data_IF_721572837615
#
_entry.id   IF_721572837615
#
_cell.length_a   1.000
_cell.length_b   1.000
_cell.length_c   1.000
_cell.angle_alpha   90.00
_cell.angle_beta   90.00
_cell.angle_gamma   90.00
#
_symmetry.space_group_name_H-M   'P 1'
#
loop_
_entity.id
_entity.type
_entity.pdbx_description
1 polymer ?
#
# COMPACT_ATOMS: atom_id res chain seq x y z
N UNK A 1 -29.39 1.57 -21.11
CA UNK A 1 -28.40 1.09 -19.98
C UNK A 1 -27.97 1.60 -19.34
N UNK A 2 -28.44 1.85 -17.72
CA UNK A 2 -28.15 2.41 -16.61
C UNK A 2 -27.04 2.59 -16.15
N UNK A 3 -26.27 3.76 -16.67
CA UNK A 3 -25.15 3.65 -15.84
C UNK A 3 -25.43 4.06 -13.92
N UNK A 4 -25.57 3.11 -13.61
CA UNK A 4 -25.34 3.57 -12.04
C UNK A 4 -24.12 3.72 -11.97
N UNK A 5 -23.76 4.87 -11.58
CA UNK A 5 -22.73 5.18 -10.80
C UNK A 5 -22.62 5.26 -9.17
N UNK A 6 -22.06 3.49 -9.02
CA UNK A 6 -21.99 3.24 -7.04
C UNK A 6 -21.62 4.11 -6.23
N UNK A 7 -22.00 4.95 -5.87
CA UNK A 7 -21.20 6.22 -5.18
C UNK A 7 -20.50 5.35 -4.06
N UNK A 8 -19.19 5.69 -4.19
CA UNK A 8 -18.22 5.18 -2.81
C UNK A 8 -18.64 5.07 -1.44
N UNK A 9 -18.71 4.47 -0.96
CA UNK A 9 -19.11 4.90 0.74
C UNK A 9 -17.44 5.09 1.65
N UNK A 10 -18.49 5.77 2.97
CA UNK A 10 -16.90 6.11 3.72
C UNK A 10 -15.97 4.68 4.10
N UNK A 11 -16.87 3.70 4.27
CA UNK A 11 -16.37 2.27 4.31
C UNK A 11 -15.43 1.85 3.20
N UNK A 12 -15.75 1.70 2.37
CA UNK A 12 -15.28 1.76 0.68
C UNK A 12 -13.76 2.06 0.38
N UNK A 13 -13.89 3.52 0.84
CA UNK A 13 -12.59 4.52 1.41
C UNK A 13 -11.77 3.88 2.67
N UNK A 14 -11.80 3.73 3.67
CA UNK A 14 -11.45 3.25 4.79
C UNK A 14 -10.71 2.10 4.01
N UNK A 15 -11.59 0.91 4.25
CA UNK A 15 -10.82 -0.29 3.26
C UNK A 15 -9.85 -0.18 2.47
N UNK A 16 -9.68 0.95 1.61
CA UNK A 16 -8.81 0.93 0.48
C UNK A 16 -7.50 0.85 0.96
N UNK A 17 -7.67 2.32 2.30
CA UNK A 17 -6.50 2.90 2.45
C UNK A 17 -6.07 2.32 3.79
N UNK A 18 -6.67 1.52 4.59
CA UNK A 18 -6.08 0.50 5.58
C UNK A 18 -5.54 -0.68 4.50
N UNK A 19 -5.25 -1.22 3.37
CA UNK A 19 -5.29 -1.94 2.66
C UNK A 19 -4.03 -1.60 1.61
N UNK A 20 -4.24 -0.13 1.50
CA UNK A 20 -2.97 0.43 1.04
C UNK A 20 -1.71 0.70 2.04
N UNK A 21 -2.42 1.40 3.08
CA UNK A 21 -0.96 1.40 4.74
C UNK A 21 -0.99 -0.07 4.81
N UNK A 22 -1.12 -0.85 4.66
CA UNK A 22 -1.01 -2.60 4.80
C UNK A 22 -0.03 -3.19 3.72
N UNK A 23 -0.45 -2.48 2.40
CA UNK A 23 0.45 -3.27 1.23
C UNK A 23 2.16 -2.35 1.60
N UNK A 24 2.13 -0.52 1.80
CA UNK A 24 2.99 0.00 1.86
C UNK A 24 4.00 -0.30 3.14
N UNK A 25 3.75 -0.96 4.50
CA UNK A 25 4.76 -1.38 5.15
C UNK A 25 4.71 -2.86 5.34
N UNK A 26 4.20 -3.45 4.02
CA UNK A 26 4.75 -4.69 3.88
C UNK A 26 6.38 -4.66 2.76
N UNK A 27 6.14 -3.77 1.87
CA UNK A 27 6.97 -3.72 0.88
C UNK A 27 8.11 -2.81 1.25
N UNK A 28 7.66 -1.56 2.90
CA UNK A 28 8.95 -0.98 3.29
C UNK A 28 10.03 -2.00 4.44
N UNK A 29 9.50 -2.74 4.96
CA UNK A 29 9.68 -3.88 5.34
C UNK A 29 10.50 -5.06 4.55
N UNK A 30 10.31 -5.52 3.44
CA UNK A 30 11.19 -5.72 2.38
C UNK A 30 12.14 -5.31 2.39
N UNK A 31 12.04 -3.78 1.63
CA UNK A 31 12.86 -2.99 1.24
C UNK A 31 13.94 -2.79 2.17
N UNK A 32 13.69 -3.11 3.22
CA UNK A 32 14.58 -2.58 4.51
C UNK A 32 15.43 -3.74 4.61
N UNK A 33 15.18 -4.74 4.56
CA UNK A 33 15.83 -5.74 4.81
C UNK A 33 16.79 -6.36 3.12
N UNK A 34 16.78 -5.86 2.20
CA UNK A 34 17.12 -5.91 1.14
C UNK A 34 18.24 -4.48 0.97
N UNK A 35 18.18 -3.29 1.92
CA UNK A 35 19.13 -2.27 1.95
C UNK A 35 20.10 -2.20 3.32
N UNK A 36 21.31 -2.15 3.14
CA UNK A 36 22.20 -2.06 4.39
C UNK A 36 22.25 -0.66 4.72
N UNK A 37 21.39 -0.59 5.74
CA UNK A 37 20.98 0.65 6.38
C UNK A 37 19.50 1.04 7.06
N UNK A 38 19.75 1.87 8.37
CA UNK A 38 18.31 1.80 9.05
C UNK A 38 17.76 2.95 7.91
N UNK A 39 16.26 2.55 7.71
CA UNK A 39 15.26 3.80 7.18
C UNK A 39 14.98 4.49 8.19
N UNK A 40 14.96 5.89 7.80
CA UNK A 40 14.92 6.90 9.02
C UNK A 40 13.29 7.48 8.65
N UNK A 41 12.17 7.06 9.49
CA UNK A 41 11.23 7.27 9.73
C UNK A 41 10.79 8.55 10.39
N UNK A 42 10.65 9.76 10.05
CA UNK A 42 9.98 10.75 10.67
C UNK A 42 9.31 10.46 11.85
N UNK A 43 9.23 10.55 13.52
CA UNK A 43 8.53 10.40 13.79
C UNK A 43 7.12 11.14 13.80
N UNK A 44 6.47 11.67 12.92
CA UNK A 44 5.38 12.09 12.93
C UNK A 44 4.57 11.23 11.99
N UNK A 45 5.24 10.44 11.16
CA UNK A 45 5.16 9.11 10.42
C UNK A 45 5.24 7.99 10.95
N UNK A 46 5.72 7.61 12.50
CA UNK A 46 5.88 6.59 13.07
C UNK A 46 4.37 6.03 13.75
N UNK A 47 3.98 5.02 12.67
CA UNK A 47 2.49 4.50 13.32
C UNK A 47 2.25 4.59 14.50
N UNK A 48 1.18 4.80 15.33
CA UNK A 48 0.95 4.51 16.87
C UNK A 48 0.41 3.55 17.03
N UNK A 49 0.16 2.81 16.10
CA UNK A 49 -0.35 1.26 15.79
C UNK A 49 0.83 0.61 14.74
N UNK A 50 0.59 -0.93 15.58
CA UNK A 50 0.94 -1.80 14.26
C UNK A 50 0.66 -1.40 12.95
N UNK A 51 1.52 -1.54 12.17
CA UNK A 51 0.49 -1.98 10.34
C UNK A 51 -0.08 -3.00 10.43
N UNK A 52 -1.20 -2.50 9.59
CA UNK A 52 -2.19 -4.43 9.53
C UNK A 52 -1.66 -5.41 8.46
N UNK A 53 -2.06 -6.58 8.13
CA UNK A 53 -1.29 -7.39 7.62
C UNK A 53 -2.19 -7.66 6.83
N UNK A 54 -1.23 -7.98 5.60
CA UNK A 54 -2.71 -8.14 4.15
C UNK A 54 -2.47 -9.31 4.16
N UNK A 55 -2.20 -10.81 4.69
CA UNK A 55 -2.79 -11.86 5.20
C UNK A 55 -4.05 -12.36 5.22
N UNK A 56 -4.72 -11.56 6.08
CA UNK A 56 -6.08 -11.27 6.63
C UNK A 56 -7.07 -10.76 5.42
N UNK A 57 -6.64 -10.08 4.26
CA UNK A 57 -7.51 -8.92 3.26
C UNK A 57 -7.72 -9.94 2.16
N UNK A 58 -8.94 -9.27 1.74
CA UNK A 58 -9.11 -9.39 0.56
C UNK A 58 -8.56 -9.38 -0.52
N UNK A 59 -7.75 -10.64 -1.36
CA UNK A 59 -7.17 -10.23 -2.33
C UNK A 59 -7.18 -9.53 -3.63
N UNK A 60 -8.61 -9.02 -3.49
CA UNK A 60 -9.26 -7.61 -5.04
C UNK A 60 -8.60 -6.31 -4.24
N UNK A 61 -8.97 -6.25 -2.81
CA UNK A 61 -8.99 -4.87 -2.08
C UNK A 61 -7.23 -4.86 -2.24
N UNK A 62 -6.28 -5.76 -1.84
CA UNK A 62 -5.07 -5.67 -1.94
C UNK A 62 -4.06 -5.38 -3.34
N UNK A 63 -5.06 -5.91 -4.26
CA UNK A 63 -4.73 -5.85 -5.72
C UNK A 63 -4.62 -4.34 -6.13
N UNK A 64 -6.27 -3.44 -5.52
CA UNK A 64 -6.77 -2.20 -5.70
C UNK A 64 -5.84 -1.19 -5.12
N UNK A 65 -5.27 -1.57 -3.82
CA UNK A 65 -4.75 -0.61 -2.98
C UNK A 65 -2.92 -0.82 -3.72
N UNK A 66 -2.86 -1.91 -4.42
CA UNK A 66 -1.14 -2.27 -5.08
C UNK A 66 -1.31 -1.10 -6.26
N UNK A 67 -2.30 -1.16 -7.16
CA UNK A 67 -2.39 -0.47 -8.10
C UNK A 67 -2.72 1.19 -7.85
N UNK A 68 -3.71 1.52 -6.90
CA UNK A 68 -3.45 2.81 -6.17
C UNK A 68 -2.06 3.20 -6.04
N UNK A 69 -1.63 2.38 -4.93
CA UNK A 69 -0.27 3.48 -4.78
C UNK A 69 1.21 3.30 -5.77
N UNK A 70 0.77 2.50 -7.09
CA UNK A 70 1.76 2.48 -8.35
C UNK A 70 1.09 3.73 -8.66
N UNK A 71 0.09 4.12 -9.04
CA UNK A 71 -0.61 5.52 -9.46
C UNK A 71 -0.11 7.12 -9.32
N UNK A 72 -0.50 6.67 -7.73
CA UNK A 72 0.19 7.73 -6.97
C UNK A 72 1.20 8.04 -7.20
N UNK A 73 2.69 7.16 -7.48
CA UNK A 73 4.15 7.35 -7.66
C UNK A 73 4.52 6.95 -6.67
N UNK A 74 4.03 6.23 -5.26
CA UNK A 74 4.46 5.84 -4.17
C UNK A 74 5.59 4.62 -4.59
N UNK A 75 4.94 3.96 -5.41
CA UNK A 75 5.17 2.58 -5.90
C UNK A 75 6.03 2.37 -7.14
N UNK A 76 6.26 1.55 -7.55
CA UNK A 76 6.49 1.13 -9.10
C UNK A 76 6.90 -0.59 -8.65
N UNK A 77 6.51 -1.47 -10.18
CA UNK A 77 6.61 -2.61 -10.96
C UNK A 77 7.69 -2.74 -11.17
N UNK A 78 8.50 -3.54 -10.41
CA UNK A 78 9.95 -3.98 -11.23
C UNK A 78 9.99 -4.63 -12.54
N UNK A 79 11.03 -5.12 -13.49
CA UNK A 79 11.18 -5.97 -14.24
C UNK A 79 10.78 -7.04 -13.68
N UNK A 80 11.35 -7.89 -12.50
CA UNK A 80 10.31 -9.02 -12.52
C UNK A 80 9.07 -9.21 -11.92
N UNK A 81 8.49 -7.96 -11.89
CA UNK A 81 6.88 -8.25 -11.84
C UNK A 81 6.64 -7.77 -9.88
N UNK A 82 7.93 -7.36 -9.46
CA UNK A 82 8.04 -7.27 -7.80
C UNK A 82 7.55 -6.11 -7.73
N UNK A 83 6.73 -5.37 -6.16
CA UNK A 83 6.36 -4.45 -5.89
C UNK A 83 7.58 -3.52 -5.19
N UNK A 84 8.08 -2.44 -5.79
CA UNK A 84 9.57 -1.89 -5.16
C UNK A 84 8.94 -0.22 -4.53
N UNK A 85 9.56 0.33 -3.43
CA UNK A 85 9.22 1.49 -3.51
C UNK A 85 10.38 2.88 -4.30
N UNK A 86 9.37 4.04 -4.84
CA UNK A 86 9.69 4.44 -5.73
C UNK A 86 10.92 5.41 -5.05
N UNK A 87 11.98 4.90 -5.04
CA UNK A 87 13.24 5.64 -5.18
C UNK A 87 13.66 6.39 -6.40
N UNK A 88 14.13 7.94 -6.07
CA UNK A 88 15.04 8.45 -7.29
C UNK A 88 16.06 8.38 -7.11
#
# INVERSE_FOLDING_TARGET
MDNQTKELSQEDVDRLFEAAAAVFFAVLDCESNLHPGPLLIPAWFCPSVEPPCTCGMDPAVVQEASNFLVRMGIMRVDESGHLRLFSM
#
